data_IF_795984064709
#
_entry.id   IF_795984064709
#
_cell.length_a   1.000
_cell.length_b   1.000
_cell.length_c   1.000
_cell.angle_alpha   90.00
_cell.angle_beta   90.00
_cell.angle_gamma   90.00
#
_symmetry.space_group_name_H-M   'P 1'
#
loop_
_entity.id
_entity.type
_entity.pdbx_description
1 polymer ?
#
# COMPACT_ATOMS: atom_id res chain seq x y z
N UNK A 1 -11.48 -46.52 57.39
CA UNK A 1 -11.07 -45.16 57.62
C UNK A 1 -10.39 -44.84 56.02
N UNK A 2 -10.05 -44.24 55.14
CA UNK A 2 -9.63 -44.00 53.99
C UNK A 2 -8.25 -43.62 53.98
N UNK A 3 -7.36 -43.93 52.62
CA UNK A 3 -6.01 -43.66 52.79
C UNK A 3 -5.56 -41.89 52.62
N UNK A 4 -4.84 -41.61 53.80
CA UNK A 4 -3.89 -40.51 53.99
C UNK A 4 -3.22 -40.25 52.07
N UNK A 5 -3.95 -39.20 51.61
CA UNK A 5 -3.17 -38.89 50.22
C UNK A 5 -2.07 -38.23 50.77
N UNK A 6 -0.68 -38.81 50.17
CA UNK A 6 0.14 -38.17 49.94
C UNK A 6 0.62 -37.56 48.96
N UNK A 7 0.68 -36.16 49.22
CA UNK A 7 1.36 -35.27 48.24
C UNK A 7 2.82 -35.46 47.72
N UNK A 8 2.86 -36.23 46.13
CA UNK A 8 3.78 -36.26 45.73
C UNK A 8 4.77 -34.77 46.16
N UNK A 9 5.87 -34.93 46.29
CA UNK A 9 6.13 -33.83 45.92
C UNK A 9 6.93 -33.71 44.52
N UNK A 10 7.18 -32.66 44.00
CA UNK A 10 8.11 -32.52 42.81
C UNK A 10 9.42 -32.73 43.28
N UNK A 11 10.18 -33.48 42.76
CA UNK A 11 11.90 -33.51 43.02
C UNK A 11 12.23 -32.90 41.95
N UNK A 12 13.66 -32.23 42.63
CA UNK A 12 14.35 -30.96 42.31
C UNK A 12 14.50 -31.34 40.64
N UNK A 13 14.66 -32.10 40.07
CA UNK A 13 14.93 -32.94 38.63
C UNK A 13 13.86 -32.56 37.85
N UNK A 14 12.56 -33.18 38.49
CA UNK A 14 11.07 -32.79 37.77
C UNK A 14 10.66 -31.31 37.31
N UNK A 15 10.89 -30.65 38.33
CA UNK A 15 10.68 -29.06 38.09
C UNK A 15 12.46 -28.47 37.26
N UNK A 16 12.99 -29.21 36.82
CA UNK A 16 13.86 -28.71 36.31
C UNK A 16 13.75 -28.91 34.88
N UNK A 17 13.33 -29.86 34.78
CA UNK A 17 12.47 -30.53 33.50
C UNK A 17 11.30 -29.90 32.89
N UNK A 18 10.80 -29.74 33.65
CA UNK A 18 9.12 -28.82 33.47
C UNK A 18 9.63 -27.17 32.93
N UNK A 19 10.74 -26.80 33.57
CA UNK A 19 11.13 -25.50 33.59
C UNK A 19 11.84 -25.55 31.66
N UNK A 20 13.08 -27.04 31.42
CA UNK A 20 13.31 -26.93 30.35
C UNK A 20 11.95 -26.91 29.30
N UNK A 21 10.86 -27.75 29.44
CA UNK A 21 9.98 -28.32 28.63
C UNK A 21 8.70 -27.16 28.22
N UNK A 22 9.17 -26.28 29.45
CA UNK A 22 8.09 -24.87 29.37
C UNK A 22 9.23 -23.77 28.17
N UNK A 23 10.68 -23.75 28.31
CA UNK A 23 11.56 -22.97 27.90
C UNK A 23 11.61 -23.34 25.97
N UNK A 24 11.63 -24.72 25.72
CA UNK A 24 11.29 -24.86 24.46
C UNK A 24 10.07 -25.00 24.06
N UNK A 25 8.68 -25.15 24.54
CA UNK A 25 7.76 -24.63 23.95
C UNK A 25 7.31 -23.08 23.35
N UNK A 26 8.17 -22.47 24.26
CA UNK A 26 8.14 -20.99 24.33
C UNK A 26 9.20 -20.64 22.93
N UNK A 27 9.94 -21.13 22.70
CA UNK A 27 11.32 -20.61 22.52
C UNK A 27 10.16 -20.98 20.74
N UNK A 28 9.85 -22.25 20.18
CA UNK A 28 9.30 -23.21 19.36
C UNK A 28 8.19 -22.20 19.22
N UNK A 29 7.26 -21.38 19.75
CA UNK A 29 6.28 -20.79 19.73
C UNK A 29 6.89 -18.90 19.25
N UNK A 30 7.75 -18.86 19.85
CA UNK A 30 8.24 -17.30 19.28
C UNK A 30 8.52 -17.99 17.69
N UNK A 31 9.60 -18.64 17.12
CA UNK A 31 9.93 -19.26 16.24
C UNK A 31 9.27 -19.48 15.14
N UNK A 32 8.36 -19.97 15.14
CA UNK A 32 6.89 -20.20 14.38
C UNK A 32 6.10 -18.98 14.38
N UNK A 33 5.94 -18.17 15.29
CA UNK A 33 5.27 -16.82 15.71
C UNK A 33 5.74 -15.39 14.35
N UNK A 34 7.53 -15.76 14.49
CA UNK A 34 8.51 -15.18 14.02
C UNK A 34 8.84 -15.60 12.27
N UNK A 35 8.27 -16.83 11.82
CA UNK A 35 7.83 -17.80 10.59
C UNK A 35 6.57 -16.94 10.26
N UNK A 36 5.69 -16.67 11.11
CA UNK A 36 4.49 -16.65 10.41
C UNK A 36 4.62 -15.45 10.14
N UNK A 37 4.77 -14.57 10.48
CA UNK A 37 4.89 -13.05 11.06
C UNK A 37 6.31 -12.54 9.44
N UNK A 38 6.98 -13.25 8.66
CA UNK A 38 8.11 -13.16 7.52
C UNK A 38 6.67 -13.68 6.52
N UNK A 39 6.06 -14.85 6.75
CA UNK A 39 5.13 -14.93 5.74
C UNK A 39 3.81 -14.50 5.91
N UNK A 40 3.48 -13.48 6.56
CA UNK A 40 1.81 -12.98 6.82
C UNK A 40 2.30 -11.84 5.53
N UNK A 41 0.82 -12.05 4.65
CA UNK A 41 0.69 -10.88 3.67
C UNK A 41 0.58 -9.60 4.95
N UNK A 42 1.59 -8.73 4.17
CA UNK A 42 1.78 -7.49 5.35
C UNK A 42 0.59 -6.76 4.81
N UNK A 43 0.21 -6.35 6.07
CA UNK A 43 -1.72 -5.38 6.94
C UNK A 43 -1.11 -4.33 5.75
N UNK A 44 -1.79 -4.38 4.81
CA UNK A 44 -1.83 -3.21 4.25
C UNK A 44 -2.46 -2.16 4.78
N UNK A 45 -1.53 -1.33 5.74
CA UNK A 45 -2.14 0.05 6.06
C UNK A 45 -1.82 0.98 5.37
N UNK A 46 -3.55 1.84 5.34
CA UNK A 46 -4.22 2.86 4.28
C UNK A 46 -2.69 3.64 5.00
N UNK A 47 -2.61 4.57 3.51
CA UNK A 47 -1.72 5.67 3.85
C UNK A 47 -2.01 6.89 3.64
N UNK A 48 -3.17 6.51 2.39
CA UNK A 48 -3.92 7.88 2.21
C UNK A 48 -5.29 7.17 1.93
N UNK A 49 -6.42 8.20 1.88
CA UNK A 49 -7.58 8.05 2.02
C UNK A 49 -8.57 9.40 0.81
N UNK A 50 -9.37 8.90 0.33
CA UNK A 50 -10.09 9.71 -0.83
C UNK A 50 -10.91 10.57 0.24
N UNK A 51 -11.37 11.92 -0.17
CA UNK A 51 -12.03 12.87 0.61
C UNK A 51 -12.44 13.52 -0.56
N UNK A 52 -13.68 14.77 -0.11
CA UNK A 52 -14.03 15.82 -0.73
C UNK A 52 -12.47 16.80 -0.45
N UNK A 53 -12.50 17.30 -2.43
CA UNK A 53 -11.47 18.31 -2.04
C UNK A 53 -12.26 19.41 -2.42
N UNK A 54 -11.22 20.34 -1.97
CA UNK A 54 -11.92 21.84 -1.77
C UNK A 54 -11.18 22.46 -3.59
N UNK A 55 -10.52 21.61 -4.27
CA UNK A 55 -10.61 22.46 -5.91
C UNK A 55 -11.51 21.22 -6.82
N UNK A 56 -11.94 20.36 -6.47
CA UNK A 56 -12.66 19.18 -7.63
C UNK A 56 -13.14 17.99 -7.04
N UNK A 57 -14.64 17.82 -6.83
CA UNK A 57 -14.93 16.56 -6.45
C UNK A 57 -14.39 15.70 -5.11
N UNK A 58 -13.80 14.76 -5.95
CA UNK A 58 -13.11 13.98 -4.82
C UNK A 58 -11.27 14.44 -4.92
N UNK A 59 -10.50 14.23 -3.89
CA UNK A 59 -9.15 13.96 -3.62
C UNK A 59 -8.62 13.12 -3.01
N UNK A 60 -7.12 13.14 -3.19
CA UNK A 60 -6.52 12.21 -2.05
C UNK A 60 -5.60 12.26 -1.46
N UNK A 61 -5.56 12.20 0.02
CA UNK A 61 -5.25 12.90 1.19
C UNK A 61 -4.25 11.72 2.05
N UNK A 62 -3.24 12.70 2.51
CA UNK A 62 -2.13 11.56 3.15
C UNK A 62 -2.83 11.25 4.73
N UNK A 63 -2.57 10.32 4.89
CA UNK A 63 -2.94 9.34 6.40
C UNK A 63 -1.64 9.86 7.47
N UNK A 64 -0.64 10.01 6.62
CA UNK A 64 0.67 9.59 7.20
C UNK A 64 1.72 10.73 6.74
N UNK A 65 2.99 10.96 7.54
CA UNK A 65 3.70 12.09 6.67
C UNK A 65 4.37 11.57 6.11
N UNK A 66 4.72 11.79 4.92
CA UNK A 66 5.80 11.03 3.83
C UNK A 66 6.62 11.91 3.52
N UNK A 67 8.08 10.77 3.33
CA UNK A 67 9.47 11.59 2.94
C UNK A 67 9.11 11.63 1.38
N UNK A 68 10.40 13.06 0.88
CA UNK A 68 10.52 12.79 -0.24
C UNK A 68 11.07 11.43 -1.16
N UNK A 69 10.26 11.06 -2.02
CA UNK A 69 11.34 9.63 -2.75
C UNK A 69 9.70 8.37 -2.29
N UNK A 70 8.94 8.70 -0.93
CA UNK A 70 8.60 7.66 -0.32
C UNK A 70 7.53 6.93 -1.36
N UNK A 71 7.20 5.78 -1.30
CA UNK A 71 5.90 5.39 -2.43
C UNK A 71 4.87 5.64 -1.22
N UNK A 72 4.12 6.21 -2.31
CA UNK A 72 2.18 6.63 -1.34
C UNK A 72 1.71 5.31 -1.75
N UNK A 73 1.52 4.79 -2.92
CA UNK A 73 0.19 3.60 -3.40
C UNK A 73 1.34 3.05 -4.44
N UNK A 74 0.93 1.77 -4.66
CA UNK A 74 1.32 1.15 -5.47
C UNK A 74 -0.26 0.18 -6.42
N UNK A 75 -0.62 0.84 -7.44
CA UNK A 75 -2.01 0.60 -7.91
C UNK A 75 -1.91 -0.10 -8.92
N UNK A 76 -2.39 -1.44 -8.56
CA UNK A 76 -2.64 -2.55 -10.17
C UNK A 76 -3.30 -1.82 -11.42
N UNK A 77 -2.44 -2.12 -12.50
CA UNK A 77 -3.28 -1.50 -13.48
C UNK A 77 -3.62 -2.34 -14.44
N UNK A 78 -4.94 -2.25 -15.03
CA UNK A 78 -5.16 -2.96 -16.51
C UNK A 78 -4.60 -2.46 -17.58
N UNK A 79 -3.90 -2.90 -18.26
CA UNK A 79 -3.44 -2.18 -19.74
C UNK A 79 -4.58 -2.88 -20.79
N UNK A 80 -5.52 -1.77 -21.19
CA UNK A 80 -5.73 -1.67 -22.48
C UNK A 80 -5.30 -0.46 -23.74
N UNK A 81 -6.03 -1.08 -24.88
CA UNK A 81 -5.80 -0.16 -26.18
C UNK A 81 -6.49 1.30 -26.05
N UNK A 82 -5.56 2.10 -26.44
CA UNK A 82 -5.96 3.66 -26.29
C UNK A 82 -7.84 3.62 -27.10
N UNK A 83 -7.96 2.85 -27.93
CA UNK A 83 -9.45 2.84 -29.22
C UNK A 83 -10.37 2.18 -27.75
N UNK A 84 -9.89 1.53 -27.00
CA UNK A 84 -11.24 0.84 -26.24
C UNK A 84 -10.88 1.93 -24.82
N UNK A 85 -10.71 3.27 -25.09
CA UNK A 85 -11.23 3.83 -23.69
C UNK A 85 -11.47 4.89 -24.49
N UNK A 86 -12.60 5.41 -23.73
CA UNK A 86 -13.88 7.31 -24.14
C UNK A 86 -14.47 7.38 -23.73
N UNK A 87 -14.91 8.18 -23.19
CA UNK A 87 -15.81 9.46 -22.95
C UNK A 87 -14.87 10.16 -21.66
N UNK A 88 -15.56 10.07 -20.67
CA UNK A 88 -15.10 10.63 -19.00
C UNK A 88 -13.88 10.13 -18.72
N UNK A 89 -13.69 8.76 -19.36
CA UNK A 89 -12.69 8.00 -18.84
C UNK A 89 -10.76 8.43 -19.60
N UNK A 90 -11.14 9.28 -20.87
CA UNK A 90 -9.95 9.82 -21.31
C UNK A 90 -8.95 10.90 -19.99
N UNK A 91 -10.88 11.39 -18.72
CA UNK A 91 -9.49 12.73 -17.98
C UNK A 91 -8.79 11.71 -17.27
N UNK A 92 -8.74 10.59 -16.92
CA UNK A 92 -8.21 9.65 -15.52
C UNK A 92 -7.43 8.73 -16.06
N UNK A 93 -7.03 8.18 -17.39
CA UNK A 93 -6.57 6.72 -17.41
C UNK A 93 -4.61 7.54 -17.82
N UNK A 94 -3.85 6.57 -17.54
CA UNK A 94 -2.36 6.65 -17.86
C UNK A 94 -1.82 6.66 -19.22
N UNK A 95 -0.65 6.63 -19.28
CA UNK A 95 -0.34 6.14 -20.64
C UNK A 95 0.08 4.63 -20.39
N UNK A 96 0.51 3.76 -21.53
CA UNK A 96 0.95 2.25 -21.00
C UNK A 96 1.75 2.26 -21.67
N UNK A 97 2.75 1.00 -21.81
CA UNK A 97 3.92 0.35 -22.55
C UNK A 97 4.06 0.99 -23.62
N UNK A 98 3.04 1.34 -24.30
CA UNK A 98 2.99 2.36 -26.08
C UNK A 98 2.30 3.51 -26.02
N UNK A 99 2.12 4.36 -26.77
CA UNK A 99 1.31 5.50 -26.88
C UNK A 99 -0.09 5.04 -27.66
N UNK A 100 -0.31 4.03 -28.17
CA UNK A 100 -1.20 3.28 -28.22
C UNK A 100 -1.86 2.51 -27.21
N UNK A 101 -1.19 2.49 -26.04
CA UNK A 101 -2.10 1.58 -24.50
C UNK A 101 -2.20 2.69 -23.45
N UNK A 102 -3.05 2.57 -22.95
CA UNK A 102 -3.86 3.43 -21.53
C UNK A 102 -4.04 2.63 -20.41
N UNK A 103 -3.22 2.65 -19.16
CA UNK A 103 -3.42 2.30 -18.04
C UNK A 103 -4.48 2.61 -17.33
N UNK A 104 -5.58 1.85 -17.16
CA UNK A 104 -6.93 2.04 -16.05
C UNK A 104 -6.23 1.57 -14.62
N UNK A 105 -5.68 2.59 -13.58
CA UNK A 105 -5.21 2.12 -12.69
C UNK A 105 -6.16 2.29 -11.29
N UNK A 106 -6.18 1.31 -11.03
CA UNK A 106 -6.50 0.66 -9.51
C UNK A 106 -6.28 1.51 -8.48
N UNK A 107 -7.10 1.33 -7.31
CA UNK A 107 -6.62 1.79 -6.17
C UNK A 107 -7.17 3.10 -6.19
N UNK A 108 -6.63 4.57 -5.62
CA UNK A 108 -6.75 5.55 -5.59
C UNK A 108 -6.22 6.42 -6.47
N UNK A 109 -5.34 5.78 -7.67
CA UNK A 109 -4.62 6.26 -8.80
C UNK A 109 -4.73 7.22 -9.64
N UNK A 110 -6.31 6.72 -10.04
CA UNK A 110 -7.20 8.01 -10.86
C UNK A 110 -8.05 8.72 -10.02
N UNK A 111 -8.03 9.00 -8.93
CA UNK A 111 -8.90 10.06 -7.93
C UNK A 111 -7.67 11.10 -7.66
N UNK A 112 -6.56 11.21 -7.40
CA UNK A 112 -5.71 12.29 -7.51
C UNK A 112 -5.61 13.25 -8.13
N UNK A 113 -6.27 14.37 -7.49
CA UNK A 113 -6.27 15.86 -8.21
C UNK A 113 -4.74 16.40 -9.10
N UNK A 114 -5.04 17.47 -9.68
CA UNK A 114 -3.78 17.61 -10.69
C UNK A 114 -3.71 19.14 -10.34
N UNK A 115 -2.36 19.81 -9.53
CA UNK A 115 -1.67 21.07 -9.83
C UNK A 115 -0.64 20.99 -10.59
N UNK A 116 -0.62 22.12 -11.00
CA UNK A 116 0.66 22.77 -11.79
C UNK A 116 2.04 22.53 -10.64
N UNK A 117 2.07 22.73 -9.58
CA UNK A 117 2.91 22.76 -8.70
C UNK A 117 2.84 21.23 -7.65
N UNK A 118 2.59 20.10 -8.25
CA UNK A 118 2.54 18.60 -7.39
C UNK A 118 3.10 18.45 -6.38
N UNK A 119 3.21 17.78 -5.94
CA UNK A 119 3.46 17.13 -4.38
C UNK A 119 3.79 15.38 -4.61
N UNK A 120 3.36 15.01 -5.52
CA UNK A 120 3.40 13.83 -6.22
C UNK A 120 3.79 13.54 -7.82
N UNK A 121 4.37 12.35 -7.85
CA UNK A 121 5.01 11.64 -9.58
C UNK A 121 4.33 10.07 -9.44
N UNK A 122 4.71 10.12 -10.11
CA UNK A 122 4.60 8.51 -10.86
C UNK A 122 5.06 8.22 -12.07
N UNK A 123 5.02 6.67 -11.84
CA UNK A 123 5.63 6.02 -12.97
C UNK A 123 4.90 4.26 -13.18
N UNK A 124 5.46 4.19 -14.48
CA UNK A 124 4.57 2.27 -14.70
C UNK A 124 6.20 1.61 -14.36
N UNK A 125 5.86 0.23 -13.34
CA UNK A 125 6.56 -0.77 -13.21
C UNK A 125 5.85 -1.99 -13.59
N UNK A 126 6.54 -2.96 -14.37
CA UNK A 126 6.05 -4.11 -14.86
C UNK A 126 6.53 -5.11 -13.63
N UNK A 127 5.22 -6.27 -13.13
CA UNK A 127 5.67 -7.20 -12.03
C UNK A 127 5.23 -8.56 -12.36
N UNK A 128 5.66 -9.01 -12.08
CA UNK A 128 5.06 -10.68 -12.35
C UNK A 128 3.78 -11.17 -12.47
N UNK A 129 2.84 -10.02 -11.56
CA UNK A 129 1.71 -9.93 -11.45
C UNK A 129 0.44 -9.14 -12.47
N UNK A 130 1.72 -8.33 -13.29
CA UNK A 130 1.17 -7.47 -14.36
C UNK A 130 1.65 -5.75 -14.44
N UNK A 131 1.04 -5.18 -14.70
CA UNK A 131 1.58 -3.88 -14.68
C UNK A 131 1.15 -2.72 -13.88
N UNK A 132 2.13 -1.75 -12.68
CA UNK A 132 1.15 -1.38 -11.86
C UNK A 132 1.74 0.47 -12.08
N UNK A 133 1.09 1.06 -11.66
CA UNK A 133 1.01 2.46 -11.27
C UNK A 133 1.63 2.78 -10.07
N UNK A 134 2.73 3.19 -10.46
CA UNK A 134 3.77 3.58 -8.27
C UNK A 134 3.83 4.88 -8.65
N UNK A 135 3.01 5.51 -7.43
CA UNK A 135 2.52 6.96 -7.11
C UNK A 135 3.73 7.00 -6.03
N UNK A 136 4.97 8.29 -6.24
CA UNK A 136 5.59 8.45 -5.05
C UNK A 136 5.84 10.33 -4.63
N UNK A 137 6.42 10.36 -3.76
CA UNK A 137 6.38 11.75 -2.86
C UNK A 137 7.44 12.71 -3.81
N UNK A 138 6.88 13.58 -3.76
CA UNK A 138 8.19 14.90 -4.90
C UNK A 138 8.98 15.57 -3.66
N UNK A 139 8.26 15.48 -2.59
CA UNK A 139 9.04 16.40 -1.40
C UNK A 139 8.44 15.80 0.15
N UNK A 140 8.62 16.32 1.14
CA UNK A 140 8.06 16.26 2.34
C UNK A 140 6.45 16.40 2.37
N UNK A 141 5.68 15.15 2.44
CA UNK A 141 4.39 15.54 2.69
C UNK A 141 3.53 15.35 3.81
N UNK A 142 3.23 16.19 4.94
CA UNK A 142 2.57 16.42 6.09
C UNK A 142 1.20 15.34 5.84
N UNK A 143 1.20 14.35 6.96
CA UNK A 143 -0.37 13.75 7.57
C UNK A 143 -1.68 15.50 7.29
N UNK A 144 -2.48 14.71 6.40
CA UNK A 144 -3.72 16.06 6.05
C UNK A 144 -3.37 16.43 4.90
N UNK A 145 -2.28 16.97 4.09
CA UNK A 145 -1.93 17.58 2.90
C UNK A 145 -2.77 16.64 1.69
N UNK A 146 -3.68 17.51 0.89
CA UNK A 146 -4.03 16.96 -0.41
C UNK A 146 -2.60 16.50 -1.55
N UNK A 147 -2.61 15.24 -1.98
CA UNK A 147 -1.72 14.89 -3.11
C UNK A 147 -2.47 14.92 -4.59
N UNK A 148 -1.41 15.89 -5.42
CA UNK A 148 -1.54 15.98 -6.29
C UNK A 148 -0.45 15.66 -7.59
N UNK A 149 -0.82 15.19 -8.25
CA UNK A 149 0.24 14.78 -9.42
C UNK A 149 -0.23 15.93 -10.74
N UNK A 150 1.15 16.20 -11.82
CA UNK A 150 0.75 16.80 -12.66
C UNK A 150 0.04 15.89 -14.17
N UNK A 151 -1.11 16.75 -14.97
CA UNK A 151 -1.22 15.58 -16.66
C UNK A 151 0.17 15.99 -17.25
N UNK A 152 1.13 16.59 -16.72
CA UNK A 152 2.00 16.59 -17.80
C UNK A 152 2.21 17.88 -19.11
N UNK A 153 3.03 18.15 -19.57
CA UNK A 153 2.63 19.50 -20.48
C UNK A 153 1.67 19.00 -22.00
N UNK A 154 1.89 17.67 -22.81
CA UNK A 154 1.08 17.38 -23.45
C UNK A 154 -0.20 17.48 -23.51
N UNK A 155 -1.20 17.43 -22.05
CA UNK A 155 -2.36 17.44 -21.66
C UNK A 155 -2.94 18.71 -22.35
N UNK A 156 -2.12 19.37 -21.23
CA UNK A 156 -2.93 21.17 -21.37
C UNK A 156 -2.65 21.62 -22.50
N UNK A 157 -1.81 21.55 -23.66
CA UNK A 157 -1.84 21.54 -25.24
C UNK A 157 -3.00 21.38 -26.23
N UNK A 158 -3.96 20.38 -25.31
CA UNK A 158 -5.11 19.85 -25.87
C UNK A 158 -6.55 20.64 -25.61
N UNK A 159 -5.95 21.58 -24.29
CA UNK A 159 -7.14 22.27 -23.81
C UNK A 159 -7.00 23.52 -24.43
N UNK A 160 -6.00 24.06 -24.61
CA UNK A 160 -5.83 25.86 -24.75
C UNK A 160 -6.12 25.73 -25.82
N UNK A 161 -7.10 25.34 -26.93
CA UNK A 161 -7.64 25.33 -28.61
C UNK A 161 -9.26 24.99 -28.43
N UNK A 162 -9.51 24.78 -27.19
CA UNK A 162 -10.89 24.25 -27.01
C UNK A 162 -12.08 25.87 -26.57
#
# INVERSE_FOLDING_TARGET
MPPLFSAECLTPDSFNCLLIIAAVVLLLGIVLGFVVALKAPWIHRKTVIAKASTVSGRGVFALVNFREGDIIERCPALEVRDRDVDGELLNYVFYGSTEQHRLVAMGNGMLFNHDNNPNVAYYREDTPLGAELVLYALRNIRKGEELFYSYGEAWWATRQNG
#
